data_IF_757959543508
#
_entry.id   IF_757959543508
#
_cell.length_a   1.000
_cell.length_b   1.000
_cell.length_c   1.000
_cell.angle_alpha   90.00
_cell.angle_beta   90.00
_cell.angle_gamma   90.00
#
_symmetry.space_group_name_H-M   'P 1'
#
loop_
_entity.id
_entity.type
_entity.pdbx_description
1 polymer ?
#
# COMPACT_ATOMS: atom_id res chain seq x y z
N UNK A 1 9.21 -32.20 74.13
CA UNK A 1 10.27 -32.94 72.60
C UNK A 1 9.38 -32.64 71.63
N UNK A 2 7.90 -31.56 71.77
CA UNK A 2 7.30 -31.65 70.96
C UNK A 2 7.82 -29.59 70.21
N UNK A 3 8.10 -29.05 70.87
CA UNK A 3 8.11 -27.28 70.40
C UNK A 3 8.60 -27.09 69.01
N UNK A 4 9.45 -27.93 68.50
CA UNK A 4 10.15 -27.49 66.91
C UNK A 4 9.61 -28.32 65.73
N UNK A 5 8.93 -29.65 66.17
CA UNK A 5 7.73 -30.06 64.96
C UNK A 5 6.51 -29.29 64.43
N UNK A 6 5.99 -28.74 65.52
CA UNK A 6 4.95 -27.65 64.82
C UNK A 6 5.35 -26.54 63.97
N UNK A 7 6.13 -25.57 64.26
CA UNK A 7 6.71 -24.56 63.59
C UNK A 7 7.42 -25.29 62.22
N UNK A 8 8.06 -26.20 62.00
CA UNK A 8 8.14 -26.73 60.98
C UNK A 8 7.02 -26.86 59.91
N UNK A 9 6.17 -27.86 60.48
CA UNK A 9 5.06 -28.38 59.48
C UNK A 9 4.00 -26.81 58.98
N UNK A 10 4.27 -26.23 59.90
CA UNK A 10 3.22 -24.59 58.95
C UNK A 10 4.26 -24.33 58.10
N UNK A 11 6.09 -24.06 58.29
CA UNK A 11 6.90 -23.72 57.61
C UNK A 11 6.52 -24.56 56.05
N UNK A 12 6.53 -25.89 56.27
CA UNK A 12 6.43 -26.77 54.97
C UNK A 12 5.12 -26.23 54.20
N UNK A 13 3.78 -26.59 54.95
CA UNK A 13 2.79 -26.31 54.48
C UNK A 13 2.53 -24.44 53.78
N UNK A 14 3.81 -23.78 54.18
CA UNK A 14 3.08 -22.26 53.26
C UNK A 14 4.33 -22.27 52.36
N UNK A 15 5.42 -23.54 52.04
CA UNK A 15 6.39 -23.46 51.06
C UNK A 15 5.46 -24.13 49.75
N UNK A 16 4.52 -25.18 50.00
CA UNK A 16 4.01 -25.92 49.22
C UNK A 16 2.87 -25.34 48.46
N UNK A 17 1.86 -24.50 49.44
CA UNK A 17 1.01 -23.63 49.09
C UNK A 17 1.26 -22.75 47.87
N UNK A 18 2.47 -21.84 48.67
CA UNK A 18 3.13 -20.80 47.80
C UNK A 18 3.80 -21.32 46.15
N UNK A 19 4.17 -22.84 45.99
CA UNK A 19 4.41 -23.20 45.17
C UNK A 19 3.61 -24.05 44.34
N UNK A 20 2.14 -24.59 44.40
CA UNK A 20 1.56 -25.09 44.47
C UNK A 20 0.43 -23.22 43.56
N UNK A 21 0.36 -22.02 44.35
CA UNK A 21 -0.26 -20.85 43.89
C UNK A 21 0.39 -20.43 42.71
N UNK A 22 2.06 -20.21 42.63
CA UNK A 22 2.84 -19.87 41.70
C UNK A 22 2.31 -20.48 40.96
N UNK A 23 2.82 -22.33 40.66
CA UNK A 23 2.93 -22.80 39.47
C UNK A 23 1.58 -22.73 38.36
N UNK A 24 -0.01 -22.90 39.22
CA UNK A 24 -1.16 -22.21 38.97
C UNK A 24 -1.46 -21.34 38.03
N UNK A 25 -0.67 -20.00 39.02
CA UNK A 25 -0.89 -18.80 37.90
C UNK A 25 0.19 -18.80 36.92
N UNK A 26 1.57 -19.33 37.27
CA UNK A 26 2.11 -18.84 35.89
C UNK A 26 1.38 -19.66 34.52
N UNK A 27 0.87 -21.08 34.62
CA UNK A 27 0.01 -22.20 33.43
C UNK A 27 -1.13 -20.89 33.00
N UNK A 28 -1.60 -20.45 34.33
CA UNK A 28 -2.94 -19.80 33.75
C UNK A 28 -2.55 -18.55 32.81
N UNK A 29 -1.46 -17.80 33.47
CA UNK A 29 -1.10 -16.50 32.61
C UNK A 29 -0.70 -16.80 31.45
N UNK A 30 0.05 -17.50 31.35
CA UNK A 30 0.77 -18.05 29.93
C UNK A 30 -0.39 -18.50 29.03
N UNK A 31 -0.90 -19.44 29.41
CA UNK A 31 -2.27 -19.68 28.21
C UNK A 31 -3.31 -18.09 28.00
N UNK A 32 -3.83 -17.37 28.86
CA UNK A 32 -4.27 -16.39 28.81
C UNK A 32 -3.02 -15.58 27.39
N UNK A 33 -1.83 -14.92 28.21
CA UNK A 33 -1.25 -14.12 26.70
C UNK A 33 -1.17 -15.29 25.92
N UNK A 34 -0.87 -16.30 25.60
CA UNK A 34 -1.15 -16.64 24.36
C UNK A 34 -2.38 -17.04 23.45
N UNK A 35 -3.68 -16.71 23.74
CA UNK A 35 -4.86 -16.75 23.52
C UNK A 35 -4.67 -15.52 23.09
N UNK A 36 -4.66 -14.26 23.89
CA UNK A 36 -4.23 -13.16 23.50
C UNK A 36 -3.97 -12.32 22.04
N UNK A 37 -2.67 -13.18 22.46
CA UNK A 37 -1.50 -12.99 21.33
C UNK A 37 -2.39 -13.25 20.11
N UNK A 38 -2.73 -14.30 19.85
CA UNK A 38 -3.53 -15.22 18.97
C UNK A 38 -4.57 -14.06 18.28
N UNK A 39 -5.68 -13.78 19.33
CA UNK A 39 -6.40 -13.11 19.23
C UNK A 39 -6.51 -11.84 18.04
N UNK A 40 -4.92 -11.25 19.08
CA UNK A 40 -4.65 -9.70 18.70
C UNK A 40 -3.90 -10.04 17.12
N UNK A 41 -3.56 -11.29 16.88
CA UNK A 41 -3.00 -10.89 15.40
C UNK A 41 -3.90 -11.63 14.71
N UNK A 42 -4.93 -12.37 14.85
CA UNK A 42 -6.12 -13.18 13.98
C UNK A 42 -6.72 -11.79 13.71
N UNK A 43 -7.45 -10.26 14.17
CA UNK A 43 -7.93 -9.25 14.79
C UNK A 43 -6.81 -8.48 13.55
N UNK A 44 -5.88 -8.30 13.77
CA UNK A 44 -4.84 -7.62 12.77
C UNK A 44 -4.42 -8.27 11.25
N UNK A 45 -4.69 -9.47 11.27
CA UNK A 45 -5.09 -9.81 9.82
C UNK A 45 -6.22 -9.49 8.73
N UNK A 46 -7.25 -10.00 9.95
CA UNK A 46 -8.84 -9.30 9.04
C UNK A 46 -8.85 -7.95 8.75
N UNK A 47 -8.15 -7.23 9.55
CA UNK A 47 -8.57 -5.33 9.27
C UNK A 47 -7.33 -5.07 8.39
N UNK A 48 -5.85 -6.09 7.94
CA UNK A 48 -5.34 -5.91 7.04
C UNK A 48 -5.66 -6.30 5.60
N UNK A 49 -6.74 -7.60 5.47
CA UNK A 49 -7.63 -7.90 4.54
C UNK A 49 -8.50 -7.35 3.98
N UNK A 50 -9.23 -6.25 5.02
CA UNK A 50 -10.13 -5.72 4.90
C UNK A 50 -9.98 -4.07 4.12
N UNK A 51 -8.96 -3.85 4.48
CA UNK A 51 -8.21 -2.79 3.91
C UNK A 51 -7.55 -2.94 2.54
N UNK A 52 -7.01 -3.97 2.82
CA UNK A 52 -6.52 -4.27 0.82
C UNK A 52 -7.80 -4.80 0.06
N UNK A 53 -8.97 -5.10 0.03
CA UNK A 53 -10.14 -5.54 -0.32
C UNK A 53 -10.49 -3.58 -0.72
N UNK A 54 -11.19 -3.11 0.28
CA UNK A 54 -11.43 -1.59 -0.09
C UNK A 54 -10.39 -0.83 -0.96
N UNK A 55 -9.17 -1.32 -0.88
CA UNK A 55 -8.06 -0.43 -1.70
C UNK A 55 -7.65 -0.91 -2.99
N UNK A 56 -8.30 -2.29 -3.22
CA UNK A 56 -8.49 -2.85 -4.42
C UNK A 56 -9.98 -2.73 -4.87
N UNK A 57 -11.06 -2.61 -4.43
CA UNK A 57 -12.14 -1.62 -5.02
C UNK A 57 -12.13 -0.41 -5.31
N UNK A 58 -11.15 0.39 -4.74
CA UNK A 58 -10.88 1.33 -5.38
C UNK A 58 -10.06 1.71 -6.52
N UNK A 59 -9.37 0.98 -6.66
CA UNK A 59 -8.31 0.97 -7.92
C UNK A 59 -9.36 0.60 -9.00
N UNK A 60 -10.34 -0.40 -8.45
CA UNK A 60 -11.32 -1.05 -9.97
C UNK A 60 -12.04 0.22 -10.05
N UNK A 61 -13.06 0.81 -9.23
CA UNK A 61 -13.92 1.69 -9.40
C UNK A 61 -13.18 3.15 -10.28
N UNK A 62 -11.56 3.21 -9.88
CA UNK A 62 -11.22 4.71 -10.77
C UNK A 62 -10.60 4.15 -12.06
N UNK A 63 -10.62 3.00 -12.37
CA UNK A 63 -10.42 2.04 -13.83
C UNK A 63 -11.74 2.51 -14.17
N UNK A 64 -12.64 2.00 -13.95
CA UNK A 64 -14.48 1.74 -14.27
C UNK A 64 -14.45 3.33 -14.58
N UNK A 65 -14.47 3.90 -13.98
CA UNK A 65 -14.39 5.69 -13.85
C UNK A 65 -13.75 6.13 -15.07
N UNK A 66 -12.90 6.26 -14.99
CA UNK A 66 -11.81 6.60 -16.52
C UNK A 66 -11.76 5.94 -17.67
N UNK A 67 -12.50 4.40 -17.73
CA UNK A 67 -12.65 3.59 -18.87
C UNK A 67 -14.03 4.28 -19.66
N UNK A 68 -14.82 5.04 -18.59
CA UNK A 68 -16.00 5.17 -19.01
C UNK A 68 -15.85 7.06 -19.24
N UNK A 69 -14.78 7.56 -19.31
CA UNK A 69 -15.13 9.15 -19.24
C UNK A 69 -14.64 9.59 -20.63
N UNK A 70 -15.60 10.15 -21.05
CA UNK A 70 -15.75 10.73 -22.69
C UNK A 70 -13.87 11.38 -23.08
N UNK A 71 -13.72 12.09 -21.79
CA UNK A 71 -12.36 13.06 -22.18
C UNK A 71 -11.04 12.01 -22.11
N UNK A 72 -11.20 10.87 -21.82
CA UNK A 72 -10.30 10.02 -21.66
C UNK A 72 -10.05 9.26 -22.96
N UNK A 73 -11.44 8.82 -23.71
CA UNK A 73 -12.43 8.54 -24.82
C UNK A 73 -11.01 9.35 -26.00
N UNK A 74 -11.75 10.41 -26.15
CA UNK A 74 -11.36 12.02 -26.35
C UNK A 74 -9.57 11.67 -27.18
N UNK A 75 -9.61 11.37 -26.27
CA UNK A 75 -7.58 11.41 -25.66
C UNK A 75 -6.87 10.83 -26.48
N UNK A 76 -7.39 9.62 -26.22
CA UNK A 76 -6.92 8.11 -26.65
C UNK A 76 -6.98 8.69 -28.45
N UNK A 77 -8.37 9.24 -28.82
CA UNK A 77 -8.22 8.99 -30.49
C UNK A 77 -7.67 9.84 -31.18
N UNK A 78 -7.29 11.04 -30.29
CA UNK A 78 -6.80 12.16 -30.97
C UNK A 78 -5.49 11.83 -31.22
N UNK A 79 -4.39 11.42 -29.69
CA UNK A 79 -2.97 10.87 -29.85
C UNK A 79 -2.91 9.42 -30.81
N UNK A 80 -3.98 8.83 -30.53
CA UNK A 80 -3.67 7.68 -31.62
C UNK A 80 -4.29 8.22 -33.11
N UNK A 81 -4.35 9.12 -33.80
CA UNK A 81 -4.59 9.74 -34.75
C UNK A 81 -3.65 10.65 -35.03
N UNK A 82 -2.99 11.57 -33.97
CA UNK A 82 -1.56 12.05 -34.37
C UNK A 82 -0.22 11.28 -34.44
N UNK A 83 -0.54 10.18 -33.73
CA UNK A 83 0.86 9.46 -33.64
C UNK A 83 0.73 9.05 -34.99
N UNK A 84 -0.55 8.77 -35.63
CA UNK A 84 -0.86 7.87 -37.16
C UNK A 84 -0.40 8.83 -37.72
N UNK A 85 -0.62 10.35 -37.79
CA UNK A 85 0.31 11.00 -38.97
C UNK A 85 1.45 11.58 -38.80
N UNK A 86 2.32 11.34 -37.43
CA UNK A 86 3.59 12.01 -37.73
C UNK A 86 4.80 10.63 -38.59
N UNK A 87 4.18 9.65 -39.40
CA UNK A 87 4.53 8.85 -40.36
C UNK A 87 5.90 7.64 -39.82
N UNK A 88 7.24 7.60 -39.86
CA UNK A 88 7.92 6.53 -39.77
C UNK A 88 8.64 7.57 -38.69
N UNK A 89 9.46 6.71 -37.65
CA UNK A 89 9.98 7.33 -36.88
C UNK A 89 9.87 8.31 -35.78
N UNK A 90 8.29 8.17 -35.23
CA UNK A 90 7.40 8.58 -34.06
C UNK A 90 8.11 8.64 -33.09
N UNK A 91 8.52 7.19 -32.62
CA UNK A 91 9.32 7.12 -31.05
C UNK A 91 10.54 7.72 -31.00
N UNK A 92 11.45 8.02 -31.83
CA UNK A 92 12.54 8.43 -31.87
C UNK A 92 12.04 10.20 -31.64
N UNK A 93 11.45 10.41 -33.06
CA UNK A 93 10.99 12.17 -32.93
C UNK A 93 10.25 12.11 -30.83
N UNK A 94 9.54 11.79 -30.73
CA UNK A 94 9.04 12.25 -29.23
C UNK A 94 10.09 12.36 -28.06
N UNK A 95 10.65 10.91 -28.03
CA UNK A 95 11.37 10.91 -27.39
C UNK A 95 12.67 11.91 -27.43
N UNK A 96 12.65 12.48 -28.77
CA UNK A 96 13.95 13.70 -28.80
C UNK A 96 13.46 14.86 -28.17
N UNK A 97 11.97 14.92 -28.44
CA UNK A 97 11.34 16.13 -28.59
C UNK A 97 10.96 15.99 -26.97
N UNK A 98 10.03 15.23 -26.27
CA UNK A 98 9.63 15.31 -24.91
C UNK A 98 10.73 15.03 -23.70
N UNK A 99 12.27 14.34 -23.97
CA UNK A 99 12.83 13.72 -23.33
C UNK A 99 14.26 14.27 -23.73
N UNK A 100 14.87 14.25 -24.98
CA UNK A 100 16.34 14.82 -25.11
C UNK A 100 16.01 16.38 -25.01
N UNK A 101 15.58 17.11 -25.82
CA UNK A 101 15.66 18.50 -25.93
C UNK A 101 14.71 19.09 -24.75
N UNK A 102 13.74 18.37 -24.09
CA UNK A 102 13.03 18.87 -22.64
C UNK A 102 13.97 19.97 -21.97
N UNK A 103 13.54 21.23 -22.21
CA UNK A 103 14.60 21.83 -21.08
C UNK A 103 14.48 21.85 -19.27
N UNK A 104 13.31 21.16 -19.15
CA UNK A 104 12.93 20.78 -17.96
C UNK A 104 14.27 19.57 -17.75
N UNK A 105 14.50 20.13 -16.39
CA UNK A 105 15.41 19.02 -15.41
C UNK A 105 14.71 17.86 -15.49
N UNK A 106 16.11 16.46 -15.57
CA UNK A 106 15.49 14.96 -15.16
C UNK A 106 14.66 14.97 -14.13
N UNK A 107 13.76 14.50 -14.00
CA UNK A 107 12.94 14.05 -12.59
C UNK A 107 11.46 15.23 -12.96
N UNK A 108 11.35 15.92 -13.86
CA UNK A 108 10.57 17.26 -13.89
C UNK A 108 9.89 17.76 -15.31
N UNK A 109 10.36 16.66 -16.41
CA UNK A 109 10.29 16.45 -17.90
C UNK A 109 8.81 16.26 -17.96
N UNK A 110 7.83 16.05 -17.20
CA UNK A 110 6.09 16.26 -17.23
C UNK A 110 5.93 17.61 -17.64
N UNK A 111 6.81 18.38 -16.96
CA UNK A 111 6.45 20.08 -17.23
C UNK A 111 6.59 20.85 -18.59
N UNK A 112 6.89 19.93 -19.70
CA UNK A 112 6.79 20.07 -20.57
C UNK A 112 5.35 19.81 -21.11
N UNK A 113 4.45 20.66 -21.00
CA UNK A 113 3.10 20.60 -22.10
C UNK A 113 3.24 20.46 -23.44
N UNK A 114 4.36 21.22 -24.28
CA UNK A 114 3.76 21.80 -25.62
C UNK A 114 5.91 21.72 -25.98
N UNK A 115 5.82 21.20 -26.87
CA UNK A 115 7.12 20.80 -27.79
C UNK A 115 6.85 22.10 -29.39
N UNK A 116 7.64 23.01 -29.11
CA UNK A 116 7.32 23.99 -30.39
C UNK A 116 7.69 23.90 -31.16
N UNK A 117 7.24 22.05 -32.05
CA UNK A 117 8.28 21.71 -33.24
C UNK A 117 6.68 21.88 -34.29
N UNK A 118 5.72 22.45 -34.10
CA UNK A 118 4.23 22.75 -35.30
C UNK A 118 3.81 21.25 -35.60
N UNK A 119 4.18 20.27 -34.78
CA UNK A 119 3.23 18.96 -34.88
C UNK A 119 1.45 18.75 -34.74
N UNK A 120 0.68 18.17 -34.83
CA UNK A 120 -0.36 17.69 -34.29
C UNK A 120 -0.24 17.17 -33.10
N UNK A 121 0.46 16.22 -32.82
CA UNK A 121 1.04 15.71 -31.77
C UNK A 121 0.96 16.59 -30.61
N UNK A 122 1.98 17.50 -30.56
CA UNK A 122 2.13 18.51 -29.63
C UNK A 122 1.04 19.63 -29.15
N UNK A 123 0.29 19.36 -30.38
CA UNK A 123 -0.96 20.46 -30.03
C UNK A 123 -2.02 19.69 -29.36
N UNK A 124 -2.03 18.23 -29.72
CA UNK A 124 -2.57 17.37 -28.62
C UNK A 124 -1.97 17.12 -27.29
N UNK A 125 -0.96 17.19 -27.52
CA UNK A 125 -0.49 17.02 -25.91
C UNK A 125 -0.79 18.35 -25.14
N UNK A 126 -0.50 19.55 -25.28
CA UNK A 126 -0.61 20.70 -24.84
C UNK A 126 -2.30 20.84 -24.63
N UNK A 127 -2.87 19.84 -24.93
CA UNK A 127 -4.18 19.99 -24.81
C UNK A 127 -5.15 18.80 -23.48
N UNK A 128 -4.46 17.76 -23.36
CA UNK A 128 -4.37 17.03 -23.07
C UNK A 128 -3.66 16.98 -21.69
N UNK A 129 -2.66 17.19 -21.87
CA UNK A 129 -1.55 16.81 -20.99
C UNK A 129 -2.11 17.31 -19.32
N UNK A 130 -2.49 18.66 -19.12
CA UNK A 130 -2.68 19.19 -17.46
C UNK A 130 -4.24 18.41 -17.07
N UNK A 131 -4.20 17.10 -17.97
CA UNK A 131 -5.44 16.46 -17.17
C UNK A 131 -5.00 14.97 -16.55
N UNK A 132 -3.39 15.13 -17.18
CA UNK A 132 -3.16 13.68 -16.63
C UNK A 132 -1.57 13.75 -15.78
#
# INVERSE_FOLDING_TARGET
MFSGKIPALVFVSAVVSCVAVGALSYFSNSSALETSAQDKLTALAETRRLALGDYLDTIRQDIVFQSSNPTVHEALKSFSSAWNSMGEGQTATLQRLYIDDNPNPTGSKENLDFAPDGSVYSTIHAQFHPWF
#
